data_IF_507858129882
#
_entry.id   IF_507858129882
#
_cell.length_a   1.000
_cell.length_b   1.000
_cell.length_c   1.000
_cell.angle_alpha   90.00
_cell.angle_beta   90.00
_cell.angle_gamma   90.00
#
_symmetry.space_group_name_H-M   'P 1'
#
loop_
_entity.id
_entity.type
_entity.pdbx_description
1 polymer ?
#
# COMPACT_ATOMS: atom_id res chain seq x y z
N UNK A 1 -6.07 -33.78 -28.69
CA UNK A 1 -5.35 -33.05 -28.67
C UNK A 1 -4.60 -31.62 -28.48
N UNK A 2 -4.90 -30.87 -27.41
CA UNK A 2 -3.61 -30.57 -26.48
C UNK A 2 -2.84 -29.32 -27.50
N UNK A 3 -3.67 -27.94 -27.28
CA UNK A 3 -2.76 -27.56 -25.73
C UNK A 3 -3.47 -26.53 -24.55
N UNK A 4 -3.76 -27.44 -23.31
CA UNK A 4 -3.41 -26.28 -22.29
C UNK A 4 -4.16 -25.03 -22.23
N UNK A 5 -5.46 -24.95 -21.60
CA UNK A 5 -5.93 -24.19 -20.37
C UNK A 5 -4.30 -23.65 -19.55
N UNK A 6 -4.12 -22.62 -20.09
CA UNK A 6 -3.55 -21.92 -19.06
C UNK A 6 -4.07 -21.14 -18.13
N UNK A 7 -3.83 -21.78 -17.04
CA UNK A 7 -4.37 -21.30 -15.58
C UNK A 7 -4.60 -19.92 -15.54
N UNK A 8 -5.33 -19.37 -15.66
CA UNK A 8 -4.44 -17.50 -14.80
C UNK A 8 -5.75 -17.76 -13.49
N UNK A 9 -5.19 -18.44 -12.69
CA UNK A 9 -5.44 -18.08 -11.28
C UNK A 9 -4.24 -17.12 -10.87
N UNK A 10 -4.59 -15.77 -11.65
CA UNK A 10 -3.57 -14.70 -11.11
C UNK A 10 -4.15 -14.28 -9.14
N UNK A 11 -3.13 -14.52 -9.00
CA UNK A 11 -2.82 -14.54 -7.75
C UNK A 11 -2.71 -12.73 -7.70
N UNK A 12 -4.11 -12.28 -6.95
CA UNK A 12 -3.48 -10.76 -6.64
C UNK A 12 -3.13 -10.37 -5.81
N UNK A 13 -2.33 -9.60 -6.26
CA UNK A 13 -1.06 -8.70 -5.35
C UNK A 13 -1.51 -7.94 -4.14
N UNK A 14 -1.66 -8.39 -2.63
CA UNK A 14 -2.16 -8.36 -2.10
C UNK A 14 -2.29 -6.75 -1.66
N UNK A 15 -3.86 -5.93 -0.89
CA UNK A 15 -3.46 -4.75 -1.00
C UNK A 15 -3.76 -3.86 0.43
N UNK A 16 -2.89 -2.98 0.59
CA UNK A 16 -3.19 -2.59 1.97
C UNK A 16 -3.06 -1.18 1.93
N UNK A 17 -4.14 -0.87 2.42
CA UNK A 17 -4.76 0.95 2.79
C UNK A 17 -5.23 1.53 4.24
N UNK A 18 -4.03 2.39 3.98
CA UNK A 18 -4.29 3.51 5.37
C UNK A 18 -4.86 4.40 4.82
N UNK A 19 -5.95 4.87 6.11
CA UNK A 19 -6.31 6.24 5.59
C UNK A 19 -7.02 6.82 7.64
N UNK A 20 -6.26 8.09 7.09
CA UNK A 20 -6.38 9.40 8.01
C UNK A 20 -7.38 10.12 7.80
N UNK A 21 -8.51 10.17 8.63
CA UNK A 21 -9.65 11.91 8.19
C UNK A 21 -10.18 11.54 7.51
N UNK A 22 -9.79 10.91 6.25
CA UNK A 22 -10.79 11.05 4.97
C UNK A 22 -10.73 9.57 4.57
N UNK A 23 -12.16 8.85 4.27
CA UNK A 23 -11.86 7.66 3.69
C UNK A 23 -11.91 7.33 2.43
N UNK A 24 -10.82 6.53 2.23
CA UNK A 24 -10.52 6.09 0.25
C UNK A 24 -10.54 4.75 0.00
N UNK A 25 -11.06 3.58 0.96
CA UNK A 25 -11.58 2.38 0.19
C UNK A 25 -12.10 1.92 -0.70
N UNK A 26 -13.18 2.86 -0.60
CA UNK A 26 -14.30 2.11 -1.86
C UNK A 26 -13.83 3.24 -3.11
N UNK A 27 -13.39 4.06 -3.32
CA UNK A 27 -12.20 4.70 -4.50
C UNK A 27 -10.82 4.13 -4.88
N UNK A 28 -10.46 3.30 -3.89
CA UNK A 28 -8.99 2.66 -4.22
C UNK A 28 -9.50 0.89 -4.88
N UNK A 29 -10.33 0.45 -4.01
CA UNK A 29 -10.75 -1.10 -4.40
C UNK A 29 -11.52 -0.75 -6.28
N UNK A 30 -12.49 0.52 -6.09
CA UNK A 30 -13.00 0.31 -7.45
C UNK A 30 -11.88 0.73 -8.42
N UNK A 31 -11.27 1.34 -8.40
CA UNK A 31 -10.14 1.85 -9.43
C UNK A 31 -8.82 0.49 -9.31
N UNK A 32 -8.64 -0.16 -8.73
CA UNK A 32 -7.63 -1.42 -8.80
C UNK A 32 -8.87 -2.78 -9.23
N UNK A 33 -9.90 -2.86 -8.85
CA UNK A 33 -10.93 -3.83 -9.52
C UNK A 33 -11.09 -4.75 -8.70
N UNK A 34 -10.90 -3.98 -7.60
CA UNK A 34 -10.75 -5.04 -6.29
C UNK A 34 -12.05 -4.83 -5.51
N UNK A 35 -12.48 -5.92 -4.85
CA UNK A 35 -13.68 -5.86 -3.75
C UNK A 35 -12.64 -5.35 -2.17
N UNK A 36 -13.48 -4.21 -1.73
CA UNK A 36 -13.65 -3.77 -0.32
C UNK A 36 -13.14 -4.90 0.62
N UNK A 37 -13.44 -5.95 0.75
CA UNK A 37 -13.63 -6.96 1.58
C UNK A 37 -12.35 -7.63 1.48
N UNK A 38 -11.32 -7.40 0.15
CA UNK A 38 -10.23 -8.10 -0.03
C UNK A 38 -8.95 -7.10 0.35
N UNK A 39 -9.20 -5.65 0.63
CA UNK A 39 -8.38 -5.04 0.91
C UNK A 39 -8.18 -4.97 2.50
N UNK A 40 -6.60 -4.84 2.90
CA UNK A 40 -6.67 -4.94 4.27
C UNK A 40 -6.08 -3.57 4.88
N UNK A 41 -7.32 -2.75 5.62
CA UNK A 41 -7.14 -1.42 5.86
C UNK A 41 -7.18 -0.98 7.22
N UNK A 42 -6.09 -0.24 7.15
CA UNK A 42 -6.02 0.75 8.58
C UNK A 42 -6.64 2.23 8.39
N UNK A 43 -7.71 2.10 9.10
CA UNK A 43 -8.69 3.30 9.37
C UNK A 43 -8.59 3.66 10.66
N UNK A 44 -7.92 5.08 10.63
CA UNK A 44 -7.81 6.16 11.43
C UNK A 44 -9.25 7.32 11.13
N UNK A 45 -10.31 7.32 11.56
CA UNK A 45 -11.26 8.40 10.52
C UNK A 45 -11.77 9.45 11.80
N UNK A 46 -10.62 9.72 11.91
CA UNK A 46 -10.67 11.12 12.67
C UNK A 46 -9.13 11.59 12.38
N UNK A 47 -8.70 13.24 12.86
CA UNK A 47 -7.62 13.91 12.96
C UNK A 47 -6.62 12.65 13.97
N UNK A 48 -5.45 13.21 14.07
CA UNK A 48 -4.05 12.31 14.69
C UNK A 48 -3.48 13.52 14.98
N UNK A 49 -2.79 13.23 16.57
CA UNK A 49 -1.58 14.34 16.47
C UNK A 49 -0.32 13.49 16.37
N UNK A 50 0.71 14.16 16.96
CA UNK A 50 2.35 14.29 16.27
C UNK A 50 2.47 12.74 17.02
N UNK A 51 2.03 12.72 18.24
CA UNK A 51 2.91 11.51 19.67
C UNK A 51 1.54 10.21 19.03
N UNK A 52 1.20 10.34 17.99
CA UNK A 52 0.15 8.91 17.48
C UNK A 52 0.76 8.70 15.98
N UNK A 53 1.70 9.46 15.10
CA UNK A 53 2.25 9.18 14.43
C UNK A 53 3.02 7.69 14.11
N UNK A 54 4.17 8.18 15.25
CA UNK A 54 5.12 6.20 15.06
C UNK A 54 4.30 5.03 16.17
N UNK A 55 3.34 5.31 16.72
CA UNK A 55 2.14 4.25 16.65
C UNK A 55 1.00 3.86 15.40
N UNK A 56 0.47 4.64 14.76
CA UNK A 56 0.03 4.31 13.51
C UNK A 56 0.75 3.56 12.21
N UNK A 57 2.28 4.30 12.13
CA UNK A 57 3.24 3.83 11.56
C UNK A 57 3.84 2.41 12.07
N UNK A 58 3.53 1.98 13.28
CA UNK A 58 4.31 0.54 13.62
C UNK A 58 3.05 -0.19 13.06
N UNK A 59 2.12 0.41 13.38
CA UNK A 59 0.73 -0.67 13.18
C UNK A 59 0.51 -0.89 11.79
N UNK A 60 0.55 0.06 10.84
CA UNK A 60 0.31 -0.33 9.42
C UNK A 60 1.50 -0.96 8.96
N UNK A 61 3.13 -0.99 9.30
CA UNK A 61 3.78 -1.83 9.22
C UNK A 61 4.76 -3.25 9.42
N UNK A 62 3.24 -3.17 10.61
CA UNK A 62 3.38 -4.80 10.87
C UNK A 62 2.06 -5.85 10.30
N UNK A 63 1.20 -5.00 9.86
CA UNK A 63 0.06 -5.66 8.49
C UNK A 63 1.09 -5.70 7.34
N UNK A 64 1.59 -4.79 6.70
CA UNK A 64 2.31 -4.92 5.67
C UNK A 64 3.23 -5.82 5.74
N UNK A 65 4.44 -6.09 6.67
CA UNK A 65 4.92 -7.29 6.94
C UNK A 65 4.19 -8.40 6.83
N UNK A 66 3.11 -8.69 7.44
CA UNK A 66 2.37 -9.49 7.00
C UNK A 66 1.75 -9.87 5.78
N UNK A 67 1.19 -9.17 4.88
CA UNK A 67 0.98 -9.48 3.53
C UNK A 67 2.01 -9.70 2.71
N UNK A 68 2.99 -9.03 3.29
CA UNK A 68 4.67 -9.43 2.38
C UNK A 68 5.17 -10.86 2.56
N UNK A 69 4.75 -11.40 3.92
CA UNK A 69 5.41 -12.68 3.96
C UNK A 69 5.07 -13.93 2.67
N UNK A 70 5.95 -14.57 2.77
CA UNK A 70 6.33 -15.38 1.38
C UNK A 70 6.61 -14.82 0.34
N UNK A 71 7.26 -13.35 -0.03
CA UNK A 71 7.76 -12.68 -0.94
C UNK A 71 7.02 -12.13 -1.95
N UNK A 72 5.43 -12.24 -1.38
CA UNK A 72 4.40 -11.47 -1.93
C UNK A 72 4.97 -9.59 -2.17
N UNK A 73 4.41 -9.14 -3.23
CA UNK A 73 4.75 -7.78 -3.52
C UNK A 73 3.41 -6.72 -2.72
N UNK A 74 3.51 -6.21 -2.06
CA UNK A 74 2.21 -5.56 -1.62
C UNK A 74 1.75 -4.13 -1.71
N UNK A 75 0.71 -4.09 -2.66
CA UNK A 75 0.55 -2.68 -2.97
C UNK A 75 0.11 -2.31 -1.96
N UNK A 76 0.32 -0.34 -1.48
CA UNK A 76 0.11 0.46 -0.68
C UNK A 76 0.08 1.39 -1.28
N UNK A 77 -1.46 1.76 -0.55
CA UNK A 77 -2.30 2.97 -0.83
C UNK A 77 -2.22 3.76 0.28
N UNK A 78 -1.80 5.35 0.67
CA UNK A 78 -1.84 6.14 1.50
C UNK A 78 -2.48 7.10 1.67
N UNK A 79 -3.50 7.80 2.44
CA UNK A 79 -4.29 8.95 2.50
C UNK A 79 -4.10 9.30 4.14
N UNK A 80 -2.92 10.24 4.60
CA UNK A 80 -3.24 10.93 6.13
C UNK A 80 -1.97 11.55 5.77
N UNK A 81 -1.57 12.41 6.88
CA UNK A 81 -0.26 13.09 7.25
C UNK A 81 1.03 12.60 6.61
N UNK A 82 1.65 13.96 5.80
CA UNK A 82 2.91 13.39 5.06
C UNK A 82 3.97 12.65 6.21
N UNK A 83 4.34 13.12 7.55
CA UNK A 83 5.16 12.49 8.40
C UNK A 83 4.74 11.35 8.60
N UNK A 84 3.66 10.79 8.53
CA UNK A 84 2.73 9.51 8.98
C UNK A 84 3.35 8.22 7.68
N UNK A 85 3.38 9.23 6.39
CA UNK A 85 3.82 8.51 5.12
C UNK A 85 5.21 8.24 5.34
N UNK A 86 6.37 9.32 5.87
CA UNK A 86 7.65 9.20 5.50
C UNK A 86 8.07 8.45 6.96
N UNK A 87 7.26 8.68 8.23
CA UNK A 87 7.86 7.51 9.30
C UNK A 87 7.67 5.73 8.45
N UNK A 88 6.42 5.90 8.25
CA UNK A 88 6.27 4.64 7.73
C UNK A 88 7.31 4.14 6.44
N UNK A 89 7.63 5.42 5.76
CA UNK A 89 8.60 4.36 4.37
C UNK A 89 9.87 4.16 4.92
N UNK A 90 10.34 5.04 6.06
CA UNK A 90 11.16 4.55 6.91
C UNK A 90 11.41 3.46 7.47
N UNK A 91 10.12 2.62 7.74
CA UNK A 91 10.47 1.39 8.49
C UNK A 91 10.27 0.49 7.55
N UNK A 92 9.60 0.95 6.21
CA UNK A 92 9.53 0.02 5.72
C UNK A 92 10.75 -0.35 4.85
N UNK A 93 11.74 0.35 4.87
CA UNK A 93 13.00 0.44 4.36
C UNK A 93 13.72 -0.44 4.94
N UNK A 94 13.87 -0.73 5.88
CA UNK A 94 14.42 -1.54 7.00
C UNK A 94 13.73 -3.18 6.62
N UNK A 95 13.25 -3.28 6.07
CA UNK A 95 12.99 -4.71 5.39
C UNK A 95 13.07 -4.93 4.00
N UNK A 96 12.59 -6.09 3.99
CA UNK A 96 12.64 -6.80 2.69
C UNK A 96 11.35 -7.01 1.61
N UNK A 97 10.33 -6.25 2.17
CA UNK A 97 9.22 -6.34 1.58
C UNK A 97 9.27 -6.04 0.45
N UNK A 98 8.45 -6.52 -0.78
CA UNK A 98 8.37 -5.69 -2.12
C UNK A 98 7.37 -4.64 -1.87
N UNK A 99 7.10 -3.79 -2.45
CA UNK A 99 6.16 -3.05 -2.38
C UNK A 99 5.74 -2.33 -3.25
N UNK A 100 5.00 -1.94 -3.52
CA UNK A 100 4.36 -0.94 -4.84
C UNK A 100 3.48 0.15 -4.27
N UNK A 101 3.71 1.36 -4.75
CA UNK A 101 3.17 2.79 -3.77
C UNK A 101 2.07 2.65 -5.29
N UNK A 102 0.91 3.61 -4.46
CA UNK A 102 0.02 4.00 -5.61
C UNK A 102 -0.32 5.65 -4.77
N UNK A 103 0.08 6.67 -5.97
CA UNK A 103 -0.41 7.77 -5.56
C UNK A 103 -1.90 8.32 -5.70
N UNK A 104 -2.62 9.44 -5.18
CA UNK A 104 -4.07 9.76 -6.10
C UNK A 104 -3.93 11.29 -6.50
N UNK A 105 -3.34 11.49 -8.10
CA UNK A 105 -3.37 12.77 -8.53
C UNK A 105 -4.68 12.93 -9.16
N UNK A 106 -4.84 14.08 -9.70
CA UNK A 106 -6.10 14.31 -11.02
C UNK A 106 -7.19 14.10 -10.71
N UNK A 107 -7.34 12.95 -9.99
CA UNK A 107 -8.69 11.65 -9.74
C UNK A 107 -8.65 10.77 -9.90
N UNK A 108 -7.56 10.16 -10.16
CA UNK A 108 -6.63 8.94 -9.93
C UNK A 108 -5.84 8.61 -9.39
N UNK A 109 -5.87 7.00 -8.56
CA UNK A 109 -4.46 6.60 -8.32
C UNK A 109 -3.45 6.37 -9.59
N UNK A 110 -2.21 6.34 -8.96
CA UNK A 110 -1.23 5.61 -10.17
C UNK A 110 -0.38 5.23 -9.46
N UNK A 111 0.49 4.35 -10.41
CA UNK A 111 1.75 3.71 -9.93
C UNK A 111 2.48 4.30 -9.47
N UNK A 112 2.98 4.23 -8.51
CA UNK A 112 4.25 5.13 -8.66
C UNK A 112 5.86 4.69 -8.97
N UNK A 113 6.57 4.87 -9.79
CA UNK A 113 7.79 4.53 -10.44
C UNK A 113 8.68 4.02 -8.74
N UNK A 114 9.25 2.78 -8.50
CA UNK A 114 10.41 2.58 -7.86
C UNK A 114 11.84 4.01 -7.87
N UNK A 115 11.97 4.51 -6.60
CA UNK A 115 13.15 5.18 -7.16
C UNK A 115 14.49 4.70 -7.10
N UNK A 116 14.87 4.37 -8.31
CA UNK A 116 16.29 3.89 -8.33
C UNK A 116 17.39 4.27 -8.35
N UNK A 117 19.18 3.63 -8.15
CA UNK A 117 20.04 4.24 -7.97
C UNK A 117 20.29 4.87 -8.92
N UNK A 118 19.94 5.10 -10.34
CA UNK A 118 20.37 5.81 -11.01
C UNK A 118 19.83 7.16 -11.15
N UNK A 119 18.57 7.21 -10.48
CA UNK A 119 18.03 8.35 -10.34
C UNK A 119 18.44 9.20 -9.25
N UNK A 120 19.04 8.78 -7.71
CA UNK A 120 20.01 9.28 -7.09
C UNK A 120 21.49 10.06 -7.53
N UNK A 121 21.70 9.16 -8.42
CA UNK A 121 23.18 9.92 -9.14
C UNK A 121 23.26 10.24 -10.15
N UNK A 122 22.53 10.89 -10.84
CA UNK A 122 22.26 12.11 -11.79
C UNK A 122 22.39 13.45 -11.70
#
# INVERSE_FOLDING_TARGET
>A
MEDMKESWGRKVSPVFVLEVGRPIVSSAASQLGESEKDLTVLSVPRTITETEIPKIAAKAYKMIMELGRGGETVTVILSGPLALAFELGQAIGLSHVNIVLYQFTSGKYFKVPPLTREDLFR
#
